data_IF_804089036541
#
_entry.id   IF_804089036541
#
_cell.length_a   1.000
_cell.length_b   1.000
_cell.length_c   1.000
_cell.angle_alpha   90.00
_cell.angle_beta   90.00
_cell.angle_gamma   90.00
#
_symmetry.space_group_name_H-M   'P 1'
#
loop_
_entity.id
_entity.type
_entity.pdbx_description
1 polymer ?
#
# COMPACT_ATOMS: atom_id res chain seq x y z
N UNK A 1 14.86 5.60 17.05
CA UNK A 1 13.89 4.36 17.75
C UNK A 1 14.82 3.20 15.93
N UNK A 2 15.08 2.22 16.94
CA UNK A 2 15.70 0.86 15.90
C UNK A 2 14.20 0.57 14.85
N UNK A 3 12.82 0.31 15.31
CA UNK A 3 12.04 0.25 14.65
C UNK A 3 11.97 1.01 13.00
N UNK A 4 12.33 2.37 13.53
CA UNK A 4 11.99 3.12 12.19
C UNK A 4 13.80 2.81 11.46
N UNK A 5 15.09 2.90 11.56
CA UNK A 5 15.67 2.12 11.03
C UNK A 5 15.72 0.63 10.38
N UNK A 6 14.95 -0.15 11.23
CA UNK A 6 14.88 -2.08 10.21
C UNK A 6 13.48 -1.37 9.21
N UNK A 7 12.78 -0.29 9.23
CA UNK A 7 11.76 -0.16 8.37
C UNK A 7 12.39 0.10 6.74
N UNK A 8 13.29 0.93 7.55
CA UNK A 8 13.98 1.84 6.24
C UNK A 8 15.13 0.84 5.05
N UNK A 9 15.51 -0.31 6.13
CA UNK A 9 16.46 -1.41 5.45
C UNK A 9 15.54 -2.27 5.01
N UNK A 10 14.73 -2.71 5.49
CA UNK A 10 13.73 -3.75 4.75
C UNK A 10 13.19 -2.91 3.17
N UNK A 11 12.75 -1.42 3.33
CA UNK A 11 12.13 -0.99 2.45
C UNK A 11 13.72 -0.61 1.66
N UNK A 12 15.17 -0.62 1.76
CA UNK A 12 15.83 -0.38 0.89
C UNK A 12 16.43 -2.30 0.65
N UNK A 13 15.92 -3.09 0.99
CA UNK A 13 16.67 -4.55 0.34
C UNK A 13 15.19 -4.90 -0.87
N UNK A 14 13.79 -4.01 -0.15
CA UNK A 14 12.76 -4.79 -1.06
C UNK A 14 12.54 -3.94 -2.12
N UNK A 15 13.13 -2.74 -2.61
CA UNK A 15 13.07 -1.15 -3.75
C UNK A 15 11.56 -0.90 -3.38
N UNK A 16 11.00 -0.80 -1.91
CA UNK A 16 10.05 -0.07 -1.95
C UNK A 16 10.27 1.13 -1.07
N UNK A 17 9.21 2.39 -1.67
CA UNK A 17 9.42 3.90 -1.11
C UNK A 17 8.59 4.37 0.28
N UNK A 18 8.72 4.69 1.13
CA UNK A 18 8.22 5.41 1.92
C UNK A 18 7.72 6.29 1.53
N UNK A 19 5.94 6.54 1.11
CA UNK A 19 4.94 7.27 0.51
C UNK A 19 5.06 8.21 0.58
N UNK A 20 4.75 8.66 2.29
CA UNK A 20 4.09 10.07 2.78
C UNK A 20 5.60 10.60 3.04
N UNK A 21 6.70 10.08 3.23
CA UNK A 21 7.93 11.22 2.69
C UNK A 21 8.35 11.95 1.27
N UNK A 22 7.36 11.47 0.55
CA UNK A 22 7.87 12.03 -0.93
C UNK A 22 7.50 13.13 -1.24
N UNK A 23 6.60 13.83 -0.54
CA UNK A 23 6.11 15.24 -0.85
C UNK A 23 6.42 16.22 0.40
N UNK A 24 6.57 17.25 0.49
CA UNK A 24 6.50 18.34 0.96
C UNK A 24 4.74 18.54 1.41
N UNK A 25 4.96 18.27 2.84
CA UNK A 25 3.14 18.82 3.26
C UNK A 25 3.55 19.88 4.00
N UNK A 26 2.37 20.62 4.41
CA UNK A 26 2.09 21.28 5.97
C UNK A 26 1.97 20.60 6.97
N UNK A 27 2.76 20.64 8.46
CA UNK A 27 2.90 19.95 9.59
C UNK A 27 1.85 19.22 9.76
N UNK A 28 0.33 19.97 9.67
CA UNK A 28 -0.47 19.33 10.03
C UNK A 28 -1.12 17.91 9.74
N UNK A 29 -0.59 17.68 8.48
CA UNK A 29 -0.91 16.83 7.61
C UNK A 29 0.74 15.60 7.21
N UNK A 30 1.76 15.91 8.47
CA UNK A 30 2.83 15.16 8.50
C UNK A 30 2.23 13.66 9.85
N UNK A 31 2.02 13.86 10.46
CA UNK A 31 1.10 12.89 11.90
C UNK A 31 0.14 12.05 11.30
N UNK A 32 0.48 10.94 11.66
CA UNK A 32 -0.69 9.74 11.49
C UNK A 32 -1.59 9.38 13.03
N UNK A 33 -0.69 10.07 14.19
CA UNK A 33 -1.63 9.47 15.45
C UNK A 33 -1.52 11.01 16.48
N UNK A 34 -2.21 11.08 17.31
CA UNK A 34 -2.40 11.98 18.39
C UNK A 34 -2.58 11.26 19.29
N UNK A 35 -1.81 11.60 20.82
CA UNK A 35 -1.88 11.14 21.43
C UNK A 35 -3.41 11.24 22.53
N UNK A 36 -4.09 10.53 23.74
CA UNK A 36 -5.24 10.60 24.00
C UNK A 36 -5.75 12.17 24.58
N UNK A 37 -4.40 12.77 25.01
CA UNK A 37 -3.82 14.34 25.96
C UNK A 37 -4.26 15.06 24.92
N UNK A 38 -3.51 14.78 22.94
CA UNK A 38 -3.61 15.99 22.33
C UNK A 38 -2.75 16.52 21.99
N UNK A 39 -1.67 16.40 23.31
CA UNK A 39 -0.42 17.04 23.56
C UNK A 39 0.93 16.28 22.34
N UNK A 40 1.11 15.06 22.34
CA UNK A 40 1.61 14.28 21.65
C UNK A 40 1.33 14.01 19.82
N UNK A 41 2.36 14.45 18.87
CA UNK A 41 1.57 13.92 17.56
C UNK A 41 2.60 13.16 17.24
N UNK A 42 2.72 11.76 16.17
CA UNK A 42 3.64 11.00 15.80
C UNK A 42 3.45 10.53 14.37
N UNK A 43 4.59 10.00 13.43
CA UNK A 43 3.94 9.51 12.55
C UNK A 43 4.53 7.82 12.88
N UNK A 44 3.29 7.41 12.87
CA UNK A 44 3.55 5.53 13.29
C UNK A 44 3.04 4.67 11.92
N UNK A 45 2.24 5.29 10.68
CA UNK A 45 1.53 4.46 10.00
C UNK A 45 2.12 5.17 8.51
N UNK A 46 2.60 4.29 7.88
CA UNK A 46 3.06 4.31 6.18
C UNK A 46 2.56 3.83 5.21
N UNK A 47 2.45 4.26 4.07
CA UNK A 47 2.34 3.58 3.05
C UNK A 47 3.60 3.06 2.32
N UNK A 48 3.76 1.96 1.75
CA UNK A 48 4.89 1.40 1.05
C UNK A 48 4.71 1.28 -0.21
N UNK A 49 5.58 1.59 -1.16
CA UNK A 49 4.92 1.58 -2.78
C UNK A 49 6.18 0.72 -3.22
N UNK A 50 6.01 0.33 -4.18
CA UNK A 50 7.34 -0.27 -5.25
C UNK A 50 8.10 1.07 -5.66
N UNK A 51 9.45 0.95 -5.45
CA UNK A 51 10.38 2.11 -6.61
C UNK A 51 9.77 2.11 -7.85
N UNK A 52 9.22 1.23 -8.49
CA UNK A 52 8.93 1.09 -9.80
C UNK A 52 8.00 1.85 -10.11
N UNK A 53 6.79 1.85 -8.92
CA UNK A 53 5.50 2.54 -9.33
C UNK A 53 5.68 4.51 -8.65
N UNK A 54 6.99 5.00 -7.80
CA UNK A 54 7.11 6.20 -7.40
C UNK A 54 6.55 7.08 -8.17
N UNK A 55 6.60 6.97 -9.22
CA UNK A 55 6.14 8.10 -10.95
C UNK A 55 4.25 7.90 -10.52
N UNK A 56 3.77 6.97 -10.37
CA UNK A 56 2.29 7.29 -10.61
C UNK A 56 1.98 7.31 -9.23
N UNK A 57 2.42 7.77 -7.85
CA UNK A 57 2.11 8.62 -7.00
C UNK A 57 1.97 9.82 -7.25
N UNK A 58 0.73 10.73 -6.69
CA UNK A 58 0.75 12.01 -7.11
C UNK A 58 0.56 12.58 -5.99
N UNK A 59 -0.08 11.71 -4.75
CA UNK A 59 0.47 12.67 -3.39
C UNK A 59 -0.14 11.68 -2.15
N UNK A 60 0.77 12.15 -1.02
CA UNK A 60 0.43 11.47 0.01
C UNK A 60 0.15 12.07 1.17
N UNK A 61 -0.61 11.77 2.25
CA UNK A 61 -0.98 13.18 3.46
C UNK A 61 -2.01 12.59 4.02
N UNK A 62 -2.04 12.86 5.59
CA UNK A 62 -3.09 12.40 6.26
C UNK A 62 -4.24 13.63 6.31
N UNK A 63 -5.39 13.39 6.50
CA UNK A 63 -6.66 13.90 6.72
C UNK A 63 -7.38 13.90 8.07
N UNK A 64 -6.42 15.42 9.01
CA UNK A 64 -7.03 15.53 10.11
C UNK A 64 -8.52 15.90 10.47
N UNK A 65 -9.13 15.50 10.50
CA UNK A 65 -10.47 15.61 11.24
C UNK A 65 -11.03 14.83 10.84
N UNK A 66 -10.94 13.35 9.90
CA UNK A 66 -11.80 12.91 9.09
C UNK A 66 -12.05 11.71 10.24
N UNK A 67 -13.57 11.85 10.60
CA UNK A 67 -14.03 11.04 11.98
C UNK A 67 -13.83 9.78 11.62
N UNK A 68 -12.69 9.16 12.52
CA UNK A 68 -12.31 7.54 12.20
C UNK A 68 -12.19 7.01 13.85
N UNK A 69 -13.25 7.56 14.73
CA UNK A 69 -13.35 7.20 15.73
C UNK A 69 -11.98 6.62 16.63
N UNK A 70 -11.02 6.87 16.31
CA UNK A 70 -9.88 6.60 16.62
C UNK A 70 -8.46 7.64 16.81
N UNK A 71 -7.49 7.64 17.53
CA UNK A 71 -6.33 8.70 18.10
C UNK A 71 -5.27 8.02 16.71
N UNK A 72 -5.66 7.92 15.87
CA UNK A 72 -5.22 7.63 14.26
C UNK A 72 -5.66 8.57 13.76
N UNK A 73 -5.10 9.20 12.33
CA UNK A 73 -5.38 10.37 11.57
C UNK A 73 -5.59 9.29 10.44
N UNK A 74 -6.22 9.47 8.99
CA UNK A 74 -6.35 8.67 8.15
C UNK A 74 -5.50 9.18 7.07
N UNK A 75 -4.45 8.39 6.75
CA UNK A 75 -3.93 8.42 5.81
C UNK A 75 -3.98 7.79 4.41
N UNK A 76 -3.76 8.88 3.35
CA UNK A 76 -4.00 8.66 1.85
C UNK A 76 -3.32 8.82 1.31
N UNK A 77 -2.82 7.89 0.34
CA UNK A 77 -2.15 7.98 -0.69
C UNK A 77 -3.06 8.28 -2.67
N UNK A 78 -2.48 8.94 -3.27
CA UNK A 78 -3.82 9.44 -4.60
C UNK A 78 -2.44 8.76 -5.60
N UNK A 79 -2.83 7.96 -6.10
CA UNK A 79 -2.23 7.09 -7.42
C UNK A 79 -2.69 7.37 -8.63
N UNK A 80 -2.32 7.46 -9.91
CA UNK A 80 -2.62 7.37 -11.20
C UNK A 80 -2.04 6.19 -11.88
N UNK A 81 -2.63 5.15 -11.94
CA UNK A 81 -2.44 4.34 -12.67
C UNK A 81 -2.84 4.09 -14.37
N UNK A 82 -1.78 4.06 -15.44
CA UNK A 82 -1.80 3.37 -16.85
C UNK A 82 -2.04 2.02 -16.86
N UNK A 83 -3.32 1.29 -16.67
CA UNK A 83 -3.53 0.18 -16.64
C UNK A 83 -4.03 -0.41 -18.50
N UNK A 84 -2.69 -1.33 -18.60
CA UNK A 84 -3.16 -1.81 -20.57
C UNK A 84 -4.55 -2.84 -20.21
N UNK A 85 -4.77 -2.83 -20.98
CA UNK A 85 -6.05 -4.31 -21.08
C UNK A 85 -4.98 -5.30 -21.46
N UNK A 86 -5.17 -6.56 -20.79
CA UNK A 86 -4.78 -7.89 -21.08
C UNK A 86 -5.55 -8.30 -22.13
N UNK A 87 -5.89 -8.52 -23.39
CA UNK A 87 -6.29 -9.09 -23.91
C UNK A 87 -7.25 -10.64 -22.98
N UNK A 88 -8.29 -10.93 -23.24
CA UNK A 88 -8.99 -12.40 -22.85
C UNK A 88 -8.22 -13.55 -23.69
N UNK A 89 -6.47 -14.54 -23.20
CA UNK A 89 -6.40 -15.23 -24.17
C UNK A 89 -7.62 -16.39 -23.77
N UNK A 90 -8.66 -16.53 -24.25
CA UNK A 90 -9.08 -17.91 -24.49
C UNK A 90 -8.42 -18.54 -25.23
N UNK A 91 -7.22 -19.03 -24.01
CA UNK A 91 -7.01 -20.75 -24.13
C UNK A 91 -7.91 -21.57 -23.93
N UNK A 92 -8.20 -22.01 -24.88
CA UNK A 92 -9.24 -23.24 -23.90
C UNK A 92 -8.86 -24.25 -23.03
N UNK A 93 -9.85 -24.52 -22.19
CA UNK A 93 -9.38 -25.12 -21.08
C UNK A 93 -9.11 -26.18 -21.04
N UNK A 94 -7.88 -26.64 -21.52
CA UNK A 94 -7.31 -28.12 -21.36
C UNK A 94 -7.75 -28.44 -19.93
N UNK A 95 -8.67 -29.74 -19.73
CA UNK A 95 -8.97 -30.45 -19.30
C UNK A 95 -7.35 -31.37 -18.49
N UNK A 96 -6.43 -30.78 -17.85
CA UNK A 96 -5.75 -31.54 -16.95
C UNK A 96 -6.32 -32.66 -16.45
N UNK A 97 -5.28 -33.73 -16.74
CA UNK A 97 -5.96 -35.15 -15.95
C UNK A 97 -4.95 -34.82 -14.38
N UNK A 98 -5.70 -35.41 -13.40
CA UNK A 98 -5.77 -35.18 -12.13
C UNK A 98 -4.39 -35.54 -11.63
N UNK A 99 -3.52 -36.32 -12.27
CA UNK A 99 -2.55 -36.71 -12.02
C UNK A 99 -1.34 -35.61 -12.56
N UNK A 100 -1.20 -34.68 -13.42
CA UNK A 100 -0.56 -33.22 -13.45
C UNK A 100 -0.54 -32.23 -12.34
N UNK A 101 -1.39 -32.36 -11.84
CA UNK A 101 -2.03 -31.21 -10.33
C UNK A 101 -0.68 -31.15 -9.25
N UNK A 102 -0.25 -32.78 -9.02
CA UNK A 102 0.43 -33.24 -7.90
C UNK A 102 2.05 -32.59 -8.10
N UNK A 103 2.31 -32.14 -9.76
CA UNK A 103 3.84 -31.58 -9.84
C UNK A 103 3.76 -30.75 -10.24
N UNK A 104 2.93 -29.85 -10.58
CA UNK A 104 3.03 -28.39 -10.87
C UNK A 104 3.19 -27.41 -9.61
N UNK A 105 4.76 -26.96 -9.53
CA UNK A 105 4.86 -25.78 -8.27
C UNK A 105 4.22 -24.81 -8.37
N UNK A 106 3.53 -24.78 -7.00
CA UNK A 106 2.05 -24.08 -6.82
C UNK A 106 2.61 -22.19 -7.23
N UNK A 107 2.11 -21.77 -7.65
CA UNK A 107 2.24 -20.40 -8.06
C UNK A 107 2.10 -19.79 -7.06
N UNK A 108 2.71 -18.42 -6.45
CA UNK A 108 2.46 -18.07 -5.53
C UNK A 108 1.47 -16.71 -5.60
N UNK A 109 0.09 -17.02 -5.47
CA UNK A 109 -1.13 -16.60 -5.69
C UNK A 109 -1.03 -15.59 -4.80
N UNK A 110 -0.48 -14.12 -5.71
CA UNK A 110 -0.76 -12.90 -4.49
C UNK A 110 -2.41 -12.71 -4.73
N UNK A 111 -3.17 -12.70 -4.03
CA UNK A 111 -4.78 -12.44 -3.69
C UNK A 111 -5.25 -10.56 -3.48
N UNK A 112 -5.15 -10.07 -4.38
CA UNK A 112 -5.79 -8.73 -4.13
C UNK A 112 -7.04 -8.74 -4.59
N UNK A 113 -7.78 -9.07 -3.23
CA UNK A 113 -9.28 -8.86 -3.12
C UNK A 113 -9.63 -6.84 -3.27
N UNK A 114 -10.23 -6.76 -4.35
CA UNK A 114 -10.49 -5.31 -3.81
C UNK A 114 -12.33 -5.17 -4.31
N UNK A 115 -13.29 -5.35 -3.23
CA UNK A 115 -14.70 -5.40 -3.01
C UNK A 115 -14.43 -3.75 -2.88
N UNK A 116 -14.39 -3.23 -3.70
CA UNK A 116 -15.44 -1.76 -4.01
C UNK A 116 -16.94 -2.25 -3.94
N UNK A 117 -17.66 -2.21 -3.08
CA UNK A 117 -18.82 -1.91 -2.41
C UNK A 117 -19.00 -0.19 -3.14
N UNK A 118 -19.82 -0.05 -2.98
CA UNK A 118 -21.11 0.69 -3.48
C UNK A 118 -21.52 1.88 -2.21
N UNK A 119 -21.37 2.97 -2.24
CA UNK A 119 -21.76 4.27 -1.18
C UNK A 119 -22.89 3.70 -0.05
#
# INVERSE_FOLDING_TARGET
NEAGQRLIEFCQENALVIVNTLFQQHKRRLYTWTSPDGQHRNQTDYILCSQRWRSSIQSAKTRPGADCGSDHELLIAKLRLKLKKVGKTTRPFRKTSMSALLTMPKPLTVWITTKCGKF
#
